data_IF_874387703430
#
_entry.id   IF_874387703430
#
_cell.length_a   1.000
_cell.length_b   1.000
_cell.length_c   1.000
_cell.angle_alpha   90.00
_cell.angle_beta   90.00
_cell.angle_gamma   90.00
#
_symmetry.space_group_name_H-M   'P 1'
#
loop_
_entity.id
_entity.type
_entity.pdbx_description
1 polymer ?
#
# COMPACT_ATOMS: atom_id res chain seq x y z
N UNK A 1 -10.47 -16.39 0.71
CA UNK A 1 -10.71 -15.04 1.48
C UNK A 1 -11.96 -14.98 2.15
N UNK A 2 -11.92 -14.89 3.42
CA UNK A 2 -12.41 -14.79 3.95
C UNK A 2 -13.46 -13.32 4.81
N UNK A 3 -14.28 -12.57 3.55
CA UNK A 3 -14.57 -11.30 3.83
C UNK A 3 -15.28 -10.76 5.09
N UNK A 4 -16.02 -11.89 5.72
CA UNK A 4 -16.71 -11.56 6.88
C UNK A 4 -15.91 -11.25 7.91
N UNK A 5 -14.92 -12.01 8.20
CA UNK A 5 -13.52 -11.66 9.13
C UNK A 5 -12.76 -10.30 8.62
N UNK A 6 -12.65 -10.22 7.43
CA UNK A 6 -12.27 -8.75 7.14
C UNK A 6 -12.98 -7.23 7.79
N UNK A 7 -14.38 -7.70 7.44
CA UNK A 7 -14.98 -6.76 8.24
C UNK A 7 -14.98 -6.77 9.92
N UNK A 8 -14.69 -7.59 10.20
CA UNK A 8 -13.97 -7.62 12.07
C UNK A 8 -12.93 -6.79 12.52
N UNK A 9 -12.07 -6.47 11.35
CA UNK A 9 -10.33 -6.20 12.04
C UNK A 9 -10.87 -5.04 12.27
N UNK A 10 -9.44 -4.27 12.92
CA UNK A 10 -9.23 -3.16 13.41
C UNK A 10 -8.58 -2.20 11.79
N UNK A 11 -9.26 -1.38 11.89
CA UNK A 11 -9.19 -0.08 10.55
C UNK A 11 -7.82 -0.42 10.21
N UNK A 12 -6.82 -0.44 10.88
CA UNK A 12 -4.94 -0.49 10.23
C UNK A 12 -5.32 -2.00 9.32
N UNK A 13 -5.19 -2.98 9.84
CA UNK A 13 -5.91 -4.26 9.37
C UNK A 13 -6.45 -4.62 8.08
N UNK A 14 -7.75 -3.79 8.42
CA UNK A 14 -8.35 -3.52 7.10
C UNK A 14 -7.52 -3.10 6.00
N UNK A 15 -6.96 -1.61 6.10
CA UNK A 15 -6.26 -0.90 4.98
C UNK A 15 -5.04 -1.50 4.46
N UNK A 16 -4.40 -2.43 5.51
CA UNK A 16 -3.07 -3.39 4.76
C UNK A 16 -3.38 -4.30 3.86
N UNK A 17 -4.68 -4.61 4.42
CA UNK A 17 -4.96 -5.63 3.32
C UNK A 17 -5.29 -5.57 2.23
N UNK A 18 -6.38 -4.42 1.95
CA UNK A 18 -6.86 -3.62 0.85
C UNK A 18 -5.94 -3.31 0.15
N UNK A 19 -4.48 -2.16 0.55
CA UNK A 19 -3.34 -1.79 -0.26
C UNK A 19 -2.64 -3.55 -0.96
N UNK A 20 -2.48 -4.69 0.23
CA UNK A 20 -1.83 -5.99 -0.76
C UNK A 20 -2.87 -6.65 -2.00
N UNK A 21 -4.13 -6.51 -1.27
CA UNK A 21 -4.88 -6.63 -2.23
C UNK A 21 -4.48 -6.25 -4.35
N UNK A 22 -4.81 -4.91 -3.97
CA UNK A 22 -4.54 -3.68 -4.76
C UNK A 22 -2.81 -4.08 -5.52
N UNK A 23 -1.77 -4.42 -4.63
CA UNK A 23 -1.02 -4.53 -5.38
C UNK A 23 -0.50 -5.95 -5.51
N UNK A 24 -1.53 -7.11 -4.99
CA UNK A 24 -1.86 -8.30 -5.53
C UNK A 24 -2.06 -8.38 -7.18
N UNK A 25 -3.30 -7.53 -7.17
CA UNK A 25 -3.77 -7.26 -8.76
C UNK A 25 -2.87 -7.02 -9.74
N UNK A 26 -1.25 -6.19 -9.55
CA UNK A 26 -0.48 -5.40 -10.66
C UNK A 26 0.76 -6.69 -10.27
N UNK A 27 0.85 -7.73 -9.35
CA UNK A 27 2.06 -8.51 -9.03
C UNK A 27 3.04 -7.50 -8.32
N UNK A 28 2.28 -6.78 -7.50
CA UNK A 28 3.52 -6.06 -6.75
C UNK A 28 3.54 -6.21 -5.44
N UNK A 29 4.70 -6.55 -5.10
CA UNK A 29 5.28 -7.00 -3.61
C UNK A 29 4.54 -6.03 -2.22
N UNK A 30 4.11 -6.09 -1.59
CA UNK A 30 3.68 -5.00 -0.18
C UNK A 30 4.93 -4.46 0.39
N UNK A 31 5.76 -5.40 0.25
CA UNK A 31 7.09 -5.12 1.33
C UNK A 31 7.96 -4.10 -0.09
N UNK A 32 8.06 -4.31 -1.17
CA UNK A 32 8.34 -3.64 -2.17
C UNK A 32 8.03 -2.22 -2.32
N UNK A 33 6.84 -2.12 -2.04
CA UNK A 33 5.81 -0.73 -1.86
C UNK A 33 6.32 0.02 -0.94
N UNK A 34 6.08 -0.63 0.49
CA UNK A 34 6.46 0.26 1.51
C UNK A 34 8.36 0.66 1.29
N UNK A 35 8.77 -0.29 1.08
CA UNK A 35 10.14 0.22 0.59
C UNK A 35 10.97 1.03 -0.37
N UNK A 36 9.78 1.32 -1.57
CA UNK A 36 9.84 2.57 -2.31
C UNK A 36 9.53 3.78 -1.04
N UNK A 37 8.64 3.49 -0.66
CA UNK A 37 8.22 4.49 0.62
C UNK A 37 9.43 4.82 1.00
N UNK A 38 10.22 4.22 2.32
CA UNK A 38 11.24 4.45 2.89
C UNK A 38 12.57 5.13 1.86
N UNK A 39 12.89 4.51 0.99
CA UNK A 39 13.86 4.55 -0.18
C UNK A 39 13.52 6.14 -0.80
N UNK A 40 12.52 6.70 -1.31
CA UNK A 40 11.77 8.12 -1.56
C UNK A 40 12.28 8.73 -0.34
N UNK A 41 12.15 8.83 1.19
CA UNK A 41 12.06 9.47 2.29
C UNK A 41 13.54 9.39 2.37
N UNK A 42 14.56 8.58 2.57
CA UNK A 42 15.88 8.32 2.80
C UNK A 42 16.53 9.42 1.73
N UNK A 43 16.28 9.47 0.40
CA UNK A 43 16.81 10.75 -0.79
C UNK A 43 15.99 12.25 -0.37
N UNK A 44 14.98 11.95 0.31
CA UNK A 44 14.45 13.38 0.66
C UNK A 44 14.27 13.65 1.89
N UNK A 45 15.60 13.48 2.73
CA UNK A 45 15.62 13.72 4.18
C UNK A 45 13.82 13.73 4.64
N UNK A 46 12.94 13.53 4.48
CA UNK A 46 11.66 13.70 5.25
C UNK A 46 11.46 12.69 6.09
N UNK A 47 10.85 12.90 7.57
CA UNK A 47 10.14 12.23 8.39
C UNK A 47 8.71 11.75 7.97
N UNK A 48 9.12 10.43 8.22
CA UNK A 48 7.78 9.62 8.08
C UNK A 48 7.03 9.10 8.33
N UNK A 49 5.79 9.61 8.38
CA UNK A 49 4.77 8.69 8.83
C UNK A 49 3.53 8.26 7.69
N UNK A 50 3.73 6.90 7.54
CA UNK A 50 2.80 6.61 6.05
C UNK A 50 1.29 7.29 6.08
N UNK A 51 0.89 8.35 7.01
CA UNK A 51 -0.26 9.15 6.98
C UNK A 51 -0.01 10.46 6.60
N UNK A 52 0.88 10.75 6.50
CA UNK A 52 2.10 12.23 6.49
C UNK A 52 2.97 12.35 5.29
N UNK A 53 3.42 11.44 4.71
CA UNK A 53 4.46 11.48 3.91
C UNK A 53 4.31 12.99 3.29
N UNK A 54 5.78 13.62 3.24
CA UNK A 54 5.75 14.74 2.85
C UNK A 54 5.95 14.42 1.22
N UNK A 55 5.57 13.63 0.31
CA UNK A 55 5.54 14.32 -1.20
C UNK A 55 5.64 15.62 -1.83
N UNK A 56 6.27 15.94 -2.92
CA UNK A 56 6.27 17.03 -3.36
C UNK A 56 5.36 16.93 -4.75
N UNK A 57 4.42 18.31 -4.96
CA UNK A 57 4.21 17.93 -6.83
C UNK A 57 3.37 16.84 -7.50
N UNK A 58 3.66 16.48 -8.24
CA UNK A 58 2.21 15.52 -8.76
C UNK A 58 2.54 14.02 -8.23
N UNK A 59 3.69 13.99 -7.18
CA UNK A 59 3.46 12.48 -6.58
C UNK A 59 2.80 13.05 -5.66
N UNK A 60 2.91 13.56 -4.81
CA UNK A 60 2.30 13.65 -3.24
C UNK A 60 0.39 13.94 -4.01
N UNK A 61 0.12 14.34 -4.65
CA UNK A 61 -1.66 14.13 -5.47
C UNK A 61 -1.77 12.46 -6.21
N UNK A 62 -0.60 11.54 -6.35
CA UNK A 62 -0.91 10.75 -6.31
C UNK A 62 -0.96 9.48 -5.35
N UNK A 63 0.01 10.25 -4.59
CA UNK A 63 -0.44 9.18 -3.16
C UNK A 63 -1.86 9.62 -2.08
N UNK A 64 -2.06 11.24 -2.35
CA UNK A 64 -3.36 11.58 -1.32
C UNK A 64 -4.60 10.76 -2.21
N UNK A 65 -4.51 10.60 -3.43
CA UNK A 65 -5.47 9.68 -4.17
C UNK A 65 -5.39 8.65 -3.89
N UNK A 66 -4.57 7.69 -3.86
CA UNK A 66 -4.69 6.32 -3.76
C UNK A 66 -4.75 6.19 -2.19
N UNK A 67 -4.59 7.10 -1.47
CA UNK A 67 -4.81 6.84 0.28
C UNK A 67 -6.38 7.60 0.41
N UNK A 68 -6.87 8.24 -0.25
CA UNK A 68 -7.49 8.41 -0.12
C UNK A 68 -8.84 6.94 -0.50
N UNK A 69 -9.10 6.43 -1.72
CA UNK A 69 -9.67 5.52 -2.16
C UNK A 69 -9.26 4.12 -1.06
N UNK A 70 -8.34 4.02 -0.47
CA UNK A 70 -7.90 3.05 0.47
C UNK A 70 -8.60 3.52 1.55
N UNK A 71 -8.40 4.45 1.87
CA UNK A 71 -9.65 4.86 3.17
C UNK A 71 -11.41 4.81 2.80
N UNK A 72 -11.42 5.16 1.71
CA UNK A 72 -13.19 5.04 1.31
C UNK A 72 -13.41 3.90 1.52
N UNK A 73 -12.39 2.41 0.78
CA UNK A 73 -12.62 1.69 0.71
C UNK A 73 -12.93 0.56 2.08
N UNK A 74 -11.92 1.05 2.92
CA UNK A 74 -11.53 0.50 4.55
C UNK A 74 -13.26 1.03 5.61
N UNK A 75 -13.76 2.26 4.81
CA UNK A 75 -14.78 2.67 6.16
C UNK A 75 -16.01 1.81 5.39
N UNK A 76 -16.11 1.68 4.06
CA UNK A 76 -16.86 1.07 3.16
C UNK A 76 -17.53 -0.13 3.16
N UNK A 77 -16.08 -0.78 3.95
CA UNK A 77 -16.50 -2.61 3.67
C UNK A 77 -17.07 -2.87 4.67
N UNK A 78 -17.65 -2.51 5.47
CA UNK A 78 -19.07 -3.21 6.67
C UNK A 78 -20.47 -3.08 5.50
N UNK A 79 -20.36 -2.15 4.75
CA UNK A 79 -21.32 -2.32 3.82
C UNK A 79 -21.48 -2.94 2.40
N UNK A 80 -20.24 -3.10 1.99
CA UNK A 80 -20.17 -3.74 0.97
C UNK A 80 -20.33 -5.48 1.11
N UNK A 81 -20.41 -5.86 -0.35
CA UNK A 81 -20.85 -7.44 -0.24
C UNK A 81 -18.80 -7.90 -1.04
N UNK A 82 -18.63 -9.02 -1.01
CA UNK A 82 -17.45 -9.54 -1.74
C UNK A 82 -17.28 -8.90 -3.02
N UNK A 83 -18.53 -8.82 -4.06
CA UNK A 83 -18.44 -8.47 -5.20
C UNK A 83 -17.71 -6.89 -5.28
N UNK A 84 -18.74 -5.96 -4.75
CA UNK A 84 -18.41 -4.93 -4.76
C UNK A 84 -16.71 -4.22 -3.85
N UNK A 85 -16.37 -5.21 -2.97
CA UNK A 85 -15.07 -4.83 -2.80
C UNK A 85 -14.22 -5.21 -3.24
N UNK A 86 -14.21 -6.27 -4.34
CA UNK A 86 -13.30 -6.54 -5.39
C UNK A 86 -13.60 -5.26 -6.65
N UNK A 87 -14.32 -5.26 -7.04
CA UNK A 87 -14.85 -4.27 -8.20
C UNK A 87 -13.81 -2.84 -7.71
N UNK A 88 -14.11 -2.47 -6.41
CA UNK A 88 -13.06 -1.34 -5.44
C UNK A 88 -12.17 -1.52 -5.86
N UNK A 89 -11.25 -2.22 -5.40
CA UNK A 89 -9.77 -3.06 -5.52
C UNK A 89 -8.98 -3.04 -6.95
N UNK A 90 -10.01 -3.32 -8.36
CA UNK A 90 -9.58 -3.57 -9.11
C UNK A 90 -9.51 -1.65 -9.76
N UNK A 91 -10.47 -1.30 -9.49
CA UNK A 91 -10.54 0.36 -9.75
C UNK A 91 -9.09 0.99 -9.00
N UNK A 92 -8.85 0.73 -7.74
CA UNK A 92 -7.74 1.07 -7.04
C UNK A 92 -6.49 1.03 -7.67
N UNK A 93 -6.42 -0.25 -8.45
CA UNK A 93 -5.08 -0.58 -9.06
C UNK A 93 -4.89 0.72 -10.11
N UNK A 94 -5.09 1.43 -11.12
CA UNK A 94 -4.78 2.41 -12.00
C UNK A 94 -4.66 3.96 -10.78
N UNK A 95 -5.05 4.16 -9.81
CA UNK A 95 -4.26 5.04 -8.79
C UNK A 95 -2.61 4.45 -8.33
N UNK A 96 -2.68 3.50 -7.93
CA UNK A 96 -1.72 2.68 -7.24
C UNK A 96 -1.01 2.55 -8.65
N UNK A 97 -0.51 2.51 -9.47
CA UNK A 97 0.19 1.88 -11.02
C UNK A 97 0.74 3.46 -10.83
N UNK A 98 -0.06 4.61 -11.20
CA UNK A 98 0.31 6.41 -11.25
C UNK A 98 1.61 6.58 -9.97
N UNK A 99 0.97 5.82 -8.60
CA UNK A 99 2.09 5.91 -7.70
C UNK A 99 2.91 5.65 -7.63
N UNK A 100 3.21 4.16 -7.86
CA UNK A 100 4.19 3.16 -8.28
C UNK A 100 5.22 4.00 -9.58
N UNK A 101 4.36 4.65 -10.62
CA UNK A 101 5.28 5.07 -11.50
C UNK A 101 6.28 5.81 -11.35
N UNK A 102 5.45 7.23 -9.97
CA UNK A 102 6.06 8.40 -10.19
C UNK A 102 7.36 8.05 -9.07
N UNK A 103 7.06 7.33 -7.79
CA UNK A 103 8.15 6.76 -6.83
C UNK A 103 9.28 6.01 -7.16
N UNK A 104 9.48 5.25 -8.67
CA UNK A 104 10.26 4.29 -8.93
C UNK A 104 11.21 5.85 -10.42
N UNK A 105 10.36 6.18 -11.04
CA UNK A 105 11.09 7.43 -11.65
C UNK A 105 11.57 8.66 -10.50
N UNK A 106 11.30 9.05 -8.89
CA UNK A 106 12.17 10.09 -8.06
C UNK A 106 12.98 8.98 -7.28
N UNK A 107 13.01 8.03 -7.75
CA UNK A 107 14.29 7.02 -6.68
C UNK A 107 14.83 6.88 -7.86
N UNK A 108 14.72 6.67 -9.37
CA UNK A 108 15.51 6.34 -9.98
C UNK A 108 15.74 4.83 -9.99
N UNK A 109 14.54 4.17 -9.74
CA UNK A 109 14.53 2.16 -9.83
C UNK A 109 13.69 2.02 -10.62
N UNK A 110 14.43 0.71 -11.41
CA UNK A 110 13.63 0.22 -12.12
C UNK A 110 13.48 -1.33 -12.00
N UNK A 111 12.28 -1.34 -11.35
CA UNK A 111 11.27 -2.30 -10.89
C UNK A 111 11.46 -3.81 -10.82
N UNK A 112 12.00 -4.19 -12.38
CA UNK A 112 11.98 -5.58 -12.59
C UNK A 112 13.56 -6.02 -12.25
N UNK A 113 14.89 -4.81 -12.38
CA UNK A 113 15.82 -5.55 -11.56
C UNK A 113 16.26 -4.78 -10.59
N UNK A 114 15.40 -4.16 -9.59
CA UNK A 114 15.34 -3.43 -8.00
C UNK A 114 15.05 -3.97 -7.57
N UNK A 115 13.91 -4.83 -7.78
CA UNK A 115 12.99 -5.32 -6.43
C UNK A 115 13.91 -5.96 -4.89
N UNK A 116 13.99 -6.56 -4.87
CA UNK A 116 15.42 -6.54 -3.65
C UNK A 116 16.16 -5.78 -3.20
N UNK A 117 16.39 -4.83 -3.94
CA UNK A 117 17.65 -3.49 -3.42
C UNK A 117 16.16 -2.51 -2.77
N UNK A 118 15.07 -2.78 -3.68
CA UNK A 118 14.15 -1.46 -2.53
C UNK A 118 13.68 -2.27 -1.32
N UNK A 119 12.71 -3.95 -1.64
CA UNK A 119 13.27 -4.28 0.01
C UNK A 119 13.93 -3.93 1.05
N UNK A 120 14.73 -3.57 0.81
CA UNK A 120 15.94 -3.69 1.79
C UNK A 120 15.91 -2.04 2.85
N UNK A 121 14.92 -1.72 1.95
CA UNK A 121 14.77 0.16 2.39
C UNK A 121 13.38 -0.02 3.27
N UNK A 122 12.73 -1.07 3.30
CA UNK A 122 11.84 -1.43 4.74
C UNK A 122 12.38 -1.34 5.96
N UNK A 123 12.16 -0.82 7.05
CA UNK A 123 12.44 -0.33 8.16
C UNK A 123 11.84 -1.77 9.03
N UNK A 124 12.39 -2.28 9.93
CA UNK A 124 11.66 -3.44 10.90
C UNK A 124 10.56 -2.86 11.56
N UNK A 125 9.81 -1.81 11.73
CA UNK A 125 8.89 -0.77 12.86
C UNK A 125 7.71 -1.38 11.39
N UNK A 126 7.76 -1.39 10.30
CA UNK A 126 6.83 -1.09 8.95
C UNK A 126 7.01 -2.79 8.69
N UNK A 127 7.92 -3.12 8.79
CA UNK A 127 7.98 -4.87 8.86
C UNK A 127 7.24 -5.33 9.83
N UNK A 128 7.25 -5.23 11.20
CA UNK A 128 6.17 -5.82 12.18
C UNK A 128 5.37 -5.36 11.91
N UNK A 129 4.75 -4.01 11.33
CA UNK A 129 3.30 -3.69 10.93
C UNK A 129 2.68 -4.37 10.47
N UNK A 130 3.34 -4.65 9.65
CA UNK A 130 2.99 -5.10 8.16
C UNK A 130 2.22 -7.05 8.52
N UNK A 131 3.23 -7.52 9.22
CA UNK A 131 3.17 -8.41 9.79
C UNK A 131 2.19 -9.06 10.47
N UNK A 132 1.63 -8.06 11.39
CA UNK A 132 1.04 -7.92 12.70
C UNK A 132 -0.24 -7.76 12.18
N UNK A 133 -0.31 -6.39 11.33
CA UNK A 133 -1.49 -6.24 10.25
C UNK A 133 -2.15 -7.50 9.41
N UNK A 134 -1.29 -8.39 8.71
CA UNK A 134 -1.67 -9.77 7.83
C UNK A 134 -1.59 -10.59 9.08
N UNK A 135 -1.37 -10.89 10.01
CA UNK A 135 -1.11 -12.04 11.15
C UNK A 135 -2.58 -12.66 10.76
N UNK A 136 -3.64 -11.81 10.96
CA UNK A 136 -5.04 -13.02 11.01
C UNK A 136 -5.40 -13.74 9.66
N UNK A 137 -4.48 -13.21 8.24
CA UNK A 137 -4.69 -13.61 7.08
C UNK A 137 -3.62 -15.17 7.00
N UNK A 138 -2.28 -14.81 7.62
CA UNK A 138 -1.17 -15.76 7.40
C UNK A 138 -1.10 -16.58 8.07
N UNK A 139 -1.98 -17.13 9.45
CA UNK A 139 -2.02 -17.97 10.15
C UNK A 139 -2.82 -19.29 9.64
N UNK A 140 -3.01 -19.57 8.72
CA UNK A 140 -4.00 -20.51 7.99
C UNK A 140 -3.13 -21.54 7.78
#
# INVERSE_FOLDING_TARGET
>A
MDYNRLKKLSYISKRMFIIESICNKKSVDLEYLFGLFNLYNKNNSGRWFWQKASFGGPLKRSYDDFNKIVDNIARAIKKLDEAGFLSQIEEAVKPLDRLLTGMEMSCEVNRDNDIERVKVFLDDNLKSLINDSMRPFRDQ
#
